data_IF_718246338581
#
_entry.id   IF_718246338581
#
_cell.length_a   1.000
_cell.length_b   1.000
_cell.length_c   1.000
_cell.angle_alpha   90.00
_cell.angle_beta   90.00
_cell.angle_gamma   90.00
#
_symmetry.space_group_name_H-M   'P 1'
#
loop_
_entity.id
_entity.type
_entity.pdbx_description
1 polymer ?
#
# COMPACT_ATOMS: atom_id res chain seq x y z
N UNK A 1 -18.28 -4.17 4.23
CA UNK A 1 -16.69 -5.24 4.78
C UNK A 1 -16.15 -4.47 5.40
N UNK A 2 -15.32 -4.89 6.31
CA UNK A 2 -14.23 -4.06 6.95
C UNK A 2 -12.99 -4.45 6.01
N UNK A 3 -12.71 -3.02 5.78
CA UNK A 3 -11.17 -2.91 4.86
C UNK A 3 -9.96 -1.65 5.70
N UNK A 4 -8.91 -2.14 5.82
CA UNK A 4 -7.96 -1.64 6.08
C UNK A 4 -6.96 -0.74 4.90
N UNK A 5 -7.12 0.75 4.33
CA UNK A 5 -6.24 1.01 3.63
C UNK A 5 -5.26 1.93 4.14
N UNK A 6 -3.63 0.81 3.42
CA UNK A 6 -2.57 1.75 4.14
C UNK A 6 -1.58 2.22 2.58
N UNK A 7 -1.74 3.72 2.96
CA UNK A 7 -1.13 4.52 2.26
C UNK A 7 -0.01 5.53 2.49
N UNK A 8 1.29 5.24 1.67
CA UNK A 8 2.42 6.08 1.94
C UNK A 8 2.01 7.33 1.35
N UNK A 9 2.36 8.87 1.96
CA UNK A 9 2.03 10.13 2.02
C UNK A 9 3.19 10.68 1.32
N UNK A 10 3.44 11.24 -0.15
CA UNK A 10 4.63 11.71 -0.51
C UNK A 10 5.17 12.95 0.19
N UNK A 11 6.49 13.00 0.23
CA UNK A 11 7.46 14.10 0.52
C UNK A 11 7.55 14.82 -0.38
N UNK A 12 6.83 14.86 -1.79
CA UNK A 12 7.05 15.60 -2.91
C UNK A 12 6.10 16.76 -2.51
N UNK A 13 7.12 18.33 -2.92
CA UNK A 13 5.90 19.20 -2.94
C UNK A 13 5.19 19.42 -3.85
N UNK A 14 5.62 19.15 -5.66
CA UNK A 14 4.63 19.22 -6.26
C UNK A 14 4.07 17.81 -6.89
N UNK A 15 2.80 16.86 -6.30
CA UNK A 15 2.48 15.46 -7.13
C UNK A 15 1.35 16.37 -8.55
N UNK A 16 2.25 14.99 -9.34
CA UNK A 16 1.08 15.35 -10.66
C UNK A 16 0.29 14.65 -10.90
N UNK A 17 -1.45 14.96 -11.24
CA UNK A 17 -2.21 14.42 -11.25
C UNK A 17 -2.38 13.61 -12.57
N UNK A 18 -2.42 12.02 -12.60
CA UNK A 18 -2.79 11.56 -13.76
C UNK A 18 -3.61 10.38 -14.15
N UNK A 19 -3.88 9.73 -15.26
CA UNK A 19 -4.99 8.57 -15.26
C UNK A 19 -4.53 7.10 -14.82
N UNK A 20 -4.17 6.99 -13.87
CA UNK A 20 -3.53 5.51 -14.37
C UNK A 20 -3.74 4.39 -15.25
N UNK A 21 -3.04 3.53 -16.32
CA UNK A 21 -3.59 2.75 -16.70
C UNK A 21 -3.30 1.04 -16.33
N UNK A 22 -4.02 -0.23 -16.13
CA UNK A 22 -4.02 -1.32 -16.04
C UNK A 22 -3.94 -2.60 -17.13
N UNK A 23 -3.11 -3.37 -17.12
CA UNK A 23 -3.46 -4.65 -18.09
C UNK A 23 -3.85 -5.44 -17.00
N UNK A 24 -3.84 -5.56 -15.78
CA UNK A 24 -4.11 -6.64 -15.00
C UNK A 24 -5.74 -6.36 -14.57
N UNK A 25 -6.08 -7.73 -14.62
CA UNK A 25 -7.61 -7.81 -14.18
C UNK A 25 -8.14 -8.02 -12.80
N UNK A 26 -7.02 -7.69 -12.09
CA UNK A 26 -6.74 -7.87 -10.57
C UNK A 26 -6.99 -6.56 -10.28
N UNK A 27 -6.69 -5.16 -11.15
CA UNK A 27 -6.41 -3.55 -10.43
C UNK A 27 -6.87 -3.35 -11.31
N UNK A 28 -8.43 -3.27 -11.24
CA UNK A 28 -9.30 -1.97 -12.25
C UNK A 28 -9.12 -1.23 -11.62
N UNK A 29 -8.85 0.49 -12.71
CA UNK A 29 -8.34 1.45 -12.24
C UNK A 29 -9.75 2.53 -12.68
N UNK A 30 -10.25 3.54 -12.48
CA UNK A 30 -10.55 4.29 -13.13
C UNK A 30 -10.03 5.53 -13.77
N UNK A 31 -10.59 6.18 -14.82
CA UNK A 31 -9.93 7.07 -15.59
C UNK A 31 -10.39 8.70 -15.30
N UNK A 32 -10.08 8.29 -14.08
CA UNK A 32 -10.35 9.83 -12.75
C UNK A 32 -8.67 9.99 -12.93
N UNK A 33 -8.07 11.14 -13.03
CA UNK A 33 -6.95 11.96 -12.38
C UNK A 33 -7.01 12.03 -10.96
N UNK A 34 -5.68 11.40 -10.52
CA UNK A 34 -5.60 11.16 -9.29
C UNK A 34 -3.37 11.35 -9.03
N UNK A 35 -3.55 11.82 -8.12
CA UNK A 35 -2.02 11.40 -7.37
C UNK A 35 -1.53 10.34 -6.82
N UNK A 36 -2.59 9.73 -5.96
CA UNK A 36 -2.56 8.43 -5.48
C UNK A 36 -3.28 7.28 -6.02
N UNK A 37 -3.02 6.34 -6.70
CA UNK A 37 -2.89 5.34 -7.44
C UNK A 37 -4.25 4.35 -7.00
N UNK A 38 -4.24 4.60 -5.44
CA UNK A 38 -5.16 3.51 -4.77
C UNK A 38 -6.91 4.14 -5.09
N UNK A 39 -6.34 5.67 -5.06
CA UNK A 39 -7.58 6.14 -4.96
C UNK A 39 -8.36 5.69 -6.40
N UNK A 40 -7.71 5.79 -7.85
CA UNK A 40 -8.29 5.26 -8.83
C UNK A 40 -8.72 3.95 -9.09
N UNK A 41 -8.21 2.80 -7.88
CA UNK A 41 -8.40 0.94 -8.03
C UNK A 41 -9.75 1.20 -7.08
N UNK A 42 -10.00 2.09 -5.73
CA UNK A 42 -10.75 2.15 -5.11
C UNK A 42 -12.33 2.68 -5.49
N UNK A 43 -12.33 3.82 -6.43
CA UNK A 43 -13.44 3.79 -7.49
C UNK A 43 -13.93 2.51 -8.12
N UNK A 44 -13.31 1.97 -8.23
CA UNK A 44 -13.83 0.76 -8.92
C UNK A 44 -14.46 -0.61 -8.52
N UNK A 45 -13.81 -0.68 -6.70
CA UNK A 45 -14.09 -2.03 -5.78
C UNK A 45 -14.74 -1.47 -4.75
N UNK A 46 -14.89 0.01 -4.24
CA UNK A 46 -15.23 0.36 -3.36
C UNK A 46 -16.72 0.18 -3.49
N UNK A 47 -17.55 -0.40 -2.75
CA UNK A 47 -19.07 -0.28 -1.67
C UNK A 47 -19.64 0.41 -1.36
N UNK A 48 -20.78 0.92 -1.28
CA UNK A 48 -21.63 1.55 0.07
C UNK A 48 -21.65 0.49 1.26
N UNK A 49 -21.06 -0.42 1.26
CA UNK A 49 -21.41 -1.41 2.42
C UNK A 49 -19.88 -1.72 2.93
N UNK A 50 -18.66 -0.92 2.62
CA UNK A 50 -17.73 -1.10 3.41
C UNK A 50 -17.18 0.10 4.37
N UNK A 51 -16.83 -0.45 5.16
CA UNK A 51 -16.02 0.19 6.50
C UNK A 51 -14.78 0.60 6.09
N UNK A 52 -13.90 1.89 5.34
CA UNK A 52 -12.68 1.84 5.30
C UNK A 52 -11.88 2.78 6.98
N UNK A 53 -10.87 1.91 7.11
CA UNK A 53 -9.79 2.68 8.17
C UNK A 53 -8.83 2.99 7.24
N UNK A 54 -8.62 4.08 6.86
CA UNK A 54 -7.53 4.48 6.24
C UNK A 54 -6.65 4.74 7.22
N UNK A 55 -5.26 4.11 6.84
CA UNK A 55 -3.87 4.70 8.05
C UNK A 55 -2.97 5.01 6.85
N UNK A 56 -2.78 6.13 7.13
CA UNK A 56 -1.56 7.10 5.94
C UNK A 56 -0.31 7.71 7.04
N UNK A 57 0.68 6.90 6.78
CA UNK A 57 1.90 6.50 6.44
C UNK A 57 3.15 7.93 6.15
N UNK A 58 3.67 8.78 7.51
CA UNK A 58 3.58 10.13 6.78
C UNK A 58 5.15 9.57 7.95
N UNK A 59 6.19 10.31 6.48
CA UNK A 59 7.71 10.63 6.58
C UNK A 59 7.95 12.17 7.32
N UNK A 60 8.51 12.48 8.28
CA UNK A 60 8.39 13.80 8.63
C UNK A 60 9.83 14.02 8.06
N UNK A 61 9.42 15.16 7.25
CA UNK A 61 10.75 15.99 6.49
C UNK A 61 10.74 17.29 6.73
N UNK A 62 12.16 17.95 6.47
CA UNK A 62 11.99 19.17 7.19
C UNK A 62 11.52 20.15 5.54
N UNK A 63 10.81 20.29 5.08
CA UNK A 63 9.89 20.88 3.78
C UNK A 63 8.39 20.64 4.32
N UNK A 64 8.07 20.21 5.42
CA UNK A 64 6.48 19.90 5.60
C UNK A 64 5.66 19.23 4.20
N UNK A 65 5.87 19.00 3.28
CA UNK A 65 4.90 18.94 1.89
C UNK A 65 4.18 17.83 2.29
N UNK A 66 4.39 17.22 3.14
CA UNK A 66 3.38 15.66 3.33
C UNK A 66 2.13 16.45 4.31
N UNK A 67 1.78 17.62 5.02
CA UNK A 67 0.83 18.24 5.41
C UNK A 67 0.12 18.31 4.28
N UNK A 68 0.05 19.26 2.88
CA UNK A 68 -0.52 19.35 2.08
C UNK A 68 -0.68 18.28 1.34
N UNK A 69 0.19 17.04 1.35
CA UNK A 69 -0.01 15.98 0.59
C UNK A 69 -0.90 14.85 1.62
N UNK A 70 -1.54 15.05 2.64
CA UNK A 70 -2.29 14.37 3.36
C UNK A 70 -3.95 15.06 2.94
N UNK A 71 -3.90 16.37 2.88
CA UNK A 71 -5.37 17.04 2.84
C UNK A 71 -5.17 16.41 1.12
N UNK A 72 -4.24 16.71 0.33
CA UNK A 72 -4.49 15.98 -1.32
C UNK A 72 -5.27 14.69 -1.21
N UNK A 73 -4.75 13.82 -0.26
CA UNK A 73 -5.04 12.45 -0.48
C UNK A 73 -6.56 12.14 0.13
N UNK A 74 -7.02 13.44 1.46
CA UNK A 74 -8.43 12.82 1.66
C UNK A 74 -9.39 13.37 0.66
N UNK A 75 -9.10 14.43 -0.04
CA UNK A 75 -9.69 15.36 -1.42
C UNK A 75 -10.06 14.01 -2.16
N UNK A 76 -8.89 13.67 -2.36
CA UNK A 76 -9.16 12.42 -4.03
C UNK A 76 -9.84 11.21 -3.52
N UNK A 77 -10.03 10.81 -2.39
CA UNK A 77 -10.54 9.53 -1.93
C UNK A 77 -12.25 10.46 -1.85
N UNK A 78 -12.05 11.35 -1.26
CA UNK A 78 -13.37 11.91 -0.49
C UNK A 78 -14.63 12.64 -1.87
N UNK A 79 -13.83 12.49 -2.97
CA UNK A 79 -14.12 12.84 -4.27
C UNK A 79 -15.13 11.38 -5.34
N UNK A 80 -13.95 10.51 -4.36
CA UNK A 80 -14.17 8.77 -5.09
C UNK A 80 -15.25 8.35 -4.57
N UNK A 81 -15.60 8.68 -3.13
CA UNK A 81 -16.30 8.38 -1.96
C UNK A 81 -17.69 8.76 -2.43
N UNK A 82 -17.87 10.04 -3.19
CA UNK A 82 -19.25 11.10 -3.39
C UNK A 82 -20.41 10.56 -3.82
N UNK A 83 -20.41 9.42 -5.05
CA UNK A 83 -21.14 8.34 -5.56
C UNK A 83 -21.34 7.20 -5.12
N UNK A 84 -20.04 6.70 -3.82
CA UNK A 84 -20.02 5.27 -3.46
C UNK A 84 -20.84 5.04 -2.46
N UNK A 85 -20.46 6.53 -1.29
CA UNK A 85 -20.77 6.76 0.00
C UNK A 85 -20.91 5.37 1.32
N UNK A 86 -19.61 4.63 1.13
CA UNK A 86 -18.61 4.04 2.32
C UNK A 86 -18.82 4.57 3.20
N UNK A 87 -18.53 3.98 4.58
CA UNK A 87 -18.22 4.48 5.30
C UNK A 87 -16.45 4.78 5.76
N UNK A 88 -15.23 5.98 6.33
CA UNK A 88 -14.53 6.40 5.76
C UNK A 88 -13.76 6.87 6.76
N UNK A 89 -12.72 6.10 8.02
CA UNK A 89 -12.19 6.93 8.88
C UNK A 89 -11.04 6.73 8.53
N UNK A 90 -10.44 7.76 9.08
CA UNK A 90 -8.50 8.35 8.88
C UNK A 90 -7.62 7.93 10.48
N UNK A 91 -6.84 7.43 10.35
CA UNK A 91 -5.22 7.76 10.85
C UNK A 91 -4.26 8.16 10.46
N UNK A 92 -3.33 8.33 10.92
CA UNK A 92 -2.36 9.54 10.65
C UNK A 92 -0.87 8.93 11.52
N UNK A 93 -0.04 8.00 10.88
CA UNK A 93 0.87 7.31 11.59
C UNK A 93 2.01 8.67 11.25
N UNK A 94 2.89 9.30 11.91
CA UNK A 94 4.07 9.91 11.60
C UNK A 94 5.84 9.22 12.31
N UNK A 95 6.20 8.90 11.31
CA UNK A 95 7.95 8.63 11.27
C UNK A 95 8.49 9.57 10.79
N UNK A 96 9.97 9.57 11.91
CA UNK A 96 11.00 10.78 11.46
C UNK A 96 11.77 9.99 10.49
N UNK A 97 12.37 11.16 9.23
CA UNK A 97 12.81 10.53 8.11
C UNK A 97 14.82 10.43 8.17
N UNK A 98 14.40 8.91 9.22
CA UNK A 98 15.85 8.67 9.69
C UNK A 98 15.61 6.97 9.82
N UNK A 99 16.65 6.25 9.65
CA UNK A 99 16.97 5.07 8.94
C UNK A 99 17.41 4.11 10.12
N UNK A 100 17.24 4.42 11.23
CA UNK A 100 17.13 3.61 12.69
C UNK A 100 16.37 2.71 13.05
N UNK A 101 16.88 1.43 13.61
CA UNK A 101 16.07 0.28 14.06
C UNK A 101 15.01 0.56 15.10
N UNK A 102 15.09 1.54 15.93
CA UNK A 102 13.75 2.29 16.87
C UNK A 102 12.64 2.85 16.05
N UNK A 103 13.38 3.27 14.87
CA UNK A 103 11.95 4.05 14.11
C UNK A 103 11.59 2.95 13.02
N UNK A 104 12.18 1.92 12.63
CA UNK A 104 11.42 0.91 11.93
C UNK A 104 10.42 0.16 12.97
N UNK A 105 10.69 -0.09 14.03
CA UNK A 105 10.19 -1.12 15.30
C UNK A 105 9.01 -0.20 15.74
N UNK A 106 9.11 0.88 15.80
CA UNK A 106 7.92 1.89 16.36
C UNK A 106 7.09 1.91 15.02
N UNK A 107 7.84 2.43 13.91
CA UNK A 107 6.68 2.11 12.84
C UNK A 107 5.82 0.89 12.37
N UNK A 108 6.51 0.05 12.66
CA UNK A 108 5.76 -1.33 12.23
C UNK A 108 4.71 -1.61 13.56
N UNK A 109 5.25 -1.18 15.28
CA UNK A 109 4.09 -1.58 16.12
C UNK A 109 3.18 -0.21 16.26
N UNK A 110 2.77 0.61 15.22
CA UNK A 110 2.19 1.83 14.94
C UNK A 110 0.87 1.21 14.11
N UNK A 111 1.90 0.55 13.06
CA UNK A 111 0.68 0.06 11.82
C UNK A 111 0.18 -0.69 12.17
N UNK A 112 0.82 -1.50 13.10
CA UNK A 112 -0.35 -3.26 13.54
C UNK A 112 -1.25 -2.68 14.64
N UNK A 113 -1.02 -1.33 15.26
CA UNK A 113 -2.22 -0.91 16.60
C UNK A 113 -3.13 -0.71 15.91
N UNK A 114 -3.30 -0.62 14.19
CA UNK A 114 -4.05 0.61 13.94
C UNK A 114 -4.93 -0.75 12.24
N UNK A 115 -4.45 -1.65 12.64
CA UNK A 115 -5.41 -2.83 11.51
C UNK A 115 -6.49 -3.35 12.35
N UNK A 116 -7.39 -3.60 11.92
CA UNK A 116 -8.31 -4.41 12.33
C UNK A 116 -8.15 -5.82 12.29
N UNK A 117 -8.51 -6.68 13.21
CA UNK A 117 -8.76 -7.85 13.13
C UNK A 117 -10.14 -7.91 11.98
N UNK A 118 -9.45 -9.24 11.39
CA UNK A 118 -10.53 -9.68 10.15
C UNK A 118 -10.98 -9.09 9.20
N UNK A 119 -9.78 -7.71 8.97
CA UNK A 119 -10.05 -6.79 7.73
C UNK A 119 -9.46 -7.29 6.64
N UNK A 120 -9.61 -7.12 5.53
CA UNK A 120 -9.09 -7.06 4.61
C UNK A 120 -8.50 -6.03 4.06
N UNK A 121 -7.09 -6.07 3.62
CA UNK A 121 -5.99 -4.61 3.52
C UNK A 121 -5.60 -4.78 2.03
N UNK A 122 -6.04 -3.38 1.56
CA UNK A 122 -5.15 -2.80 0.55
C UNK A 122 -3.61 -1.96 0.96
N UNK A 123 -2.77 -2.40 0.20
CA UNK A 123 -1.71 -1.08 0.32
C UNK A 123 -0.98 -0.21 -0.82
N UNK A 124 -0.65 1.31 -0.86
CA UNK A 124 -0.10 1.48 -1.64
C UNK A 124 1.03 2.28 -1.55
N UNK A 125 2.05 1.74 -2.21
CA UNK A 125 3.22 1.67 -2.00
C UNK A 125 4.01 2.71 -3.29
N UNK A 126 2.86 3.13 -3.66
CA UNK A 126 4.21 4.35 -4.38
C UNK A 126 5.02 5.27 -4.22
N UNK A 127 4.84 6.06 -2.99
CA UNK A 127 5.61 7.03 -2.76
C UNK A 127 6.13 6.36 -1.33
N UNK A 128 6.94 7.05 -0.91
CA UNK A 128 7.86 7.16 0.67
C UNK A 128 9.08 6.39 0.36
N UNK A 129 10.04 5.90 1.36
CA UNK A 129 11.41 5.69 1.00
C UNK A 129 11.48 4.23 1.02
N UNK A 130 12.39 3.66 0.59
CA UNK A 130 12.40 2.01 0.00
C UNK A 130 12.92 1.14 1.37
N UNK A 131 12.60 1.99 2.46
CA UNK A 131 12.57 0.85 3.31
C UNK A 131 11.19 0.42 4.09
N UNK A 132 10.46 1.67 3.82
CA UNK A 132 9.21 1.64 3.92
C UNK A 132 8.63 0.44 3.34
N UNK A 133 8.52 0.04 2.03
CA UNK A 133 7.67 -1.63 1.53
C UNK A 133 8.13 -2.82 2.51
N UNK A 134 9.62 -2.92 3.16
CA UNK A 134 10.06 -3.94 3.76
C UNK A 134 9.28 -3.72 5.35
N UNK A 135 9.20 -2.62 5.79
CA UNK A 135 8.44 -2.70 7.19
C UNK A 135 7.27 -2.98 6.72
N UNK A 136 6.42 -2.39 5.62
CA UNK A 136 5.01 -2.92 5.16
C UNK A 136 4.53 -4.73 5.31
N UNK A 137 5.87 -4.86 4.33
CA UNK A 137 5.38 -6.51 4.22
C UNK A 137 5.52 -7.05 5.58
N UNK A 138 6.36 -6.78 6.17
CA UNK A 138 6.89 -7.57 7.12
C UNK A 138 5.05 -7.34 8.28
N UNK A 139 4.60 -6.12 8.49
CA UNK A 139 3.37 -6.13 9.16
C UNK A 139 2.14 -6.40 8.58
N UNK A 140 1.81 -6.61 7.32
CA UNK A 140 1.33 -7.07 6.74
C UNK A 140 1.45 -9.24 6.82
N UNK A 141 2.77 -9.64 6.79
CA UNK A 141 2.88 -10.91 7.29
C UNK A 141 2.27 -10.84 8.87
N UNK A 142 2.23 -10.21 9.49
CA UNK A 142 2.26 -10.27 10.90
C UNK A 142 0.47 -10.21 11.05
N UNK A 143 -0.44 -9.10 10.52
CA UNK A 143 -1.45 -9.02 10.36
C UNK A 143 -2.34 -10.34 9.54
N UNK A 144 -1.44 -10.91 8.72
CA UNK A 144 -2.14 -12.10 8.25
C UNK A 144 -2.53 -13.23 9.19
N UNK A 145 -0.85 -13.75 9.71
CA UNK A 145 -0.84 -14.48 10.32
C UNK A 145 -1.23 -14.83 12.10
N UNK A 146 -1.55 -13.08 12.27
CA UNK A 146 -1.93 -13.36 13.86
C UNK A 146 -3.44 -12.18 14.15
N UNK A 147 -4.27 -11.84 13.11
CA UNK A 147 -5.03 -10.81 13.11
C UNK A 147 -6.23 -11.56 12.40
N UNK A 148 -5.91 -12.63 11.55
CA UNK A 148 -6.63 -13.29 10.68
C UNK A 148 -7.44 -12.20 9.59
N UNK A 149 -6.31 -11.67 8.93
CA UNK A 149 -6.54 -10.45 7.68
C UNK A 149 -6.35 -11.29 6.50
N UNK A 150 -7.19 -10.16 5.29
CA UNK A 150 -6.35 -10.83 4.15
C UNK A 150 -6.09 -9.76 3.64
N UNK A 151 -4.57 -9.88 2.87
CA UNK A 151 -3.99 -8.95 2.03
C UNK A 151 -4.63 -9.13 0.52
N UNK A 152 -5.47 -7.77 0.10
CA UNK A 152 -5.95 -7.86 -1.04
C UNK A 152 -5.13 -7.59 -2.48
N UNK A 153 -4.52 -6.60 -2.09
CA UNK A 153 -3.94 -5.89 -3.20
C UNK A 153 -2.94 -5.11 -2.63
N UNK A 154 -1.67 -5.42 -3.19
CA UNK A 154 0.03 -4.03 -2.79
C UNK A 154 -0.19 -3.23 -4.58
N UNK A 155 -0.57 -1.64 -4.43
CA UNK A 155 -0.52 -0.97 -5.31
C UNK A 155 0.24 -0.40 -5.51
N UNK A 156 0.98 -0.35 -6.76
CA UNK A 156 2.43 0.67 -6.96
C UNK A 156 1.78 1.34 -8.28
N UNK A 157 2.12 2.68 -8.20
CA UNK A 157 1.88 3.81 -9.80
C UNK A 157 3.44 3.86 -10.07
N UNK A 158 3.71 2.88 -11.37
CA UNK A 158 4.72 2.99 -12.16
C UNK A 158 4.45 4.46 -13.48
N UNK A 159 5.84 5.17 -13.39
CA UNK A 159 5.42 6.14 -14.39
C UNK A 159 6.74 6.09 -15.03
N UNK A 160 6.95 6.44 -16.60
CA UNK A 160 8.57 7.46 -17.09
C UNK A 160 7.96 8.81 -16.91
N UNK A 161 9.08 9.19 -16.54
CA UNK A 161 9.35 10.69 -16.65
C UNK A 161 9.85 11.51 -18.09
N UNK A 162 9.26 12.41 -18.11
CA UNK A 162 9.65 13.25 -19.47
C UNK A 162 9.44 14.90 -19.03
N UNK A 163 10.43 15.93 -19.10
CA UNK A 163 10.92 17.19 -18.29
C UNK A 163 9.88 17.29 -17.15
N UNK A 164 10.26 16.49 -15.72
CA UNK A 164 9.65 16.57 -14.73
C UNK A 164 8.45 15.68 -14.65
N UNK A 165 7.83 15.85 -15.71
CA UNK A 165 5.92 15.38 -15.30
C UNK A 165 6.29 13.54 -15.79
N UNK A 166 5.12 13.42 -14.88
CA UNK A 166 4.55 11.90 -15.48
C UNK A 166 3.84 11.71 -16.53
N UNK A 167 4.99 10.54 -17.20
CA UNK A 167 4.02 9.71 -18.51
C UNK A 167 4.18 8.68 -18.40
N UNK A 168 2.88 7.87 -19.57
CA UNK A 168 3.28 6.42 -19.45
C UNK A 168 3.15 5.50 -18.20
N UNK A 169 1.63 5.82 -17.34
CA UNK A 169 1.20 5.31 -15.71
C UNK A 169 0.78 4.62 -16.33
N UNK A 170 0.92 3.82 -15.24
CA UNK A 170 0.55 2.25 -14.80
C UNK A 170 0.68 1.85 -13.87
N UNK A 171 -0.94 1.45 -13.05
CA UNK A 171 -0.75 0.43 -12.01
C UNK A 171 -0.41 -1.37 -11.83
N UNK A 172 -0.10 -0.95 -11.04
CA UNK A 172 1.04 -2.35 -10.93
C UNK A 172 0.56 -3.18 -9.50
N UNK A 173 0.43 -4.49 -9.51
CA UNK A 173 0.24 -5.56 -8.76
C UNK A 173 1.80 -5.33 -7.94
N UNK A 174 1.71 -5.69 -6.34
CA UNK A 174 2.97 -5.84 -5.80
C UNK A 174 2.97 -7.01 -4.88
N UNK A 175 1.87 -7.51 -4.75
CA UNK A 175 1.03 -8.86 -4.57
C UNK A 175 2.12 -10.26 -4.74
N UNK A 176 2.26 -10.37 -5.53
CA UNK A 176 3.05 -11.44 -6.24
C UNK A 176 4.52 -11.27 -5.61
N UNK A 177 5.08 -9.59 -4.96
CA UNK A 177 6.40 -9.39 -4.96
C UNK A 177 6.55 -10.13 -2.84
N UNK A 178 5.31 -9.49 -2.21
CA UNK A 178 4.65 -9.95 -1.13
C UNK A 178 5.08 -11.31 -0.53
N UNK A 179 4.09 -11.90 -1.91
CA UNK A 179 4.18 -13.63 -2.00
C UNK A 179 5.29 -14.52 -1.73
N UNK A 180 6.26 -13.76 -2.70
CA UNK A 180 7.87 -14.31 -2.62
C UNK A 180 8.42 -14.79 -1.24
N UNK A 181 8.18 -13.35 -0.08
CA UNK A 181 8.10 -13.67 1.76
C UNK A 181 7.81 -14.75 1.76
N UNK A 182 6.06 -15.23 1.34
CA UNK A 182 5.44 -16.06 2.10
C UNK A 182 5.86 -17.54 1.57
N UNK A 183 6.71 -17.78 0.36
CA UNK A 183 7.26 -18.85 -0.18
C UNK A 183 8.55 -19.42 1.00
N UNK A 184 9.03 -18.63 0.90
CA UNK A 184 10.22 -18.73 2.14
C UNK A 184 9.67 -18.96 3.35
N UNK A 185 8.97 -18.54 4.12
CA UNK A 185 8.40 -18.81 5.01
C UNK A 185 7.82 -20.42 5.65
N UNK A 186 7.45 -20.92 4.33
CA UNK A 186 6.08 -21.74 4.15
C UNK A 186 7.52 -23.23 4.58
N UNK A 187 8.86 -23.05 4.29
CA UNK A 187 9.88 -23.59 3.83
C UNK A 187 10.40 -24.33 5.39
N UNK A 188 9.56 -25.34 5.66
CA UNK A 188 9.88 -26.17 7.32
C UNK A 188 11.02 -27.32 6.71
N UNK A 189 12.03 -26.90 6.77
CA UNK A 189 12.85 -27.57 6.35
C UNK A 189 14.77 -27.72 7.07
N UNK A 190 15.98 -28.15 7.71
CA UNK A 190 17.01 -27.98 8.24
C UNK A 190 18.44 -28.31 7.00
N UNK A 191 18.05 -29.08 6.23
CA UNK A 191 18.67 -30.21 4.81
C UNK A 191 18.49 -28.65 3.51
N UNK A 192 19.36 -28.22 3.25
CA UNK A 192 19.45 -27.28 1.82
C UNK A 192 19.20 -27.46 1.06
N UNK A 193 19.56 -28.58 0.36
CA UNK A 193 19.24 -29.44 -1.00
C UNK A 193 17.43 -29.83 -1.18
N UNK A 194 16.81 -30.08 0.01
CA UNK A 194 15.68 -30.75 0.46
C UNK A 194 14.72 -28.95 -0.02
N UNK A 195 15.58 -27.89 1.01
CA UNK A 195 15.20 -26.67 0.97
C UNK A 195 14.77 -26.00 -0.57
N UNK A 196 16.06 -26.51 -1.00
CA UNK A 196 16.21 -25.61 -2.30
C UNK A 196 15.16 -26.94 -3.73
N UNK A 197 14.95 -27.81 -3.54
CA UNK A 197 13.87 -28.49 -4.58
C UNK A 197 12.32 -27.88 -4.10
N UNK A 198 11.82 -27.86 -2.35
CA UNK A 198 11.13 -26.81 -1.83
C UNK A 198 10.71 -25.76 -2.24
N UNK A 199 11.71 -24.50 -2.39
CA UNK A 199 11.87 -23.68 -3.00
C UNK A 199 11.13 -23.48 -4.49
N UNK A 200 11.96 -24.10 -5.40
CA UNK A 200 11.37 -24.31 -6.90
C UNK A 200 10.40 -24.74 -7.45
N UNK A 201 9.81 -26.00 -5.68
CA UNK A 201 8.15 -26.24 -6.32
C UNK A 201 7.41 -25.51 -6.09
N UNK A 202 7.80 -24.75 -5.20
CA UNK A 202 7.21 -23.69 -4.66
C UNK A 202 6.77 -22.42 -6.11
N UNK A 203 7.55 -22.06 -6.37
CA UNK A 203 7.68 -20.94 -7.66
C UNK A 203 7.64 -21.24 -9.06
N UNK A 204 7.24 -22.50 -9.66
CA UNK A 204 7.07 -22.81 -10.61
C UNK A 204 5.46 -22.37 -11.27
N UNK A 205 5.64 -21.85 -11.83
CA UNK A 205 4.74 -20.90 -12.50
C UNK A 205 4.32 -21.79 -13.91
#
# INVERSE_FOLDING_TARGET
MKKTVICNISMKENLDQVIYSSTDRSLPVSDRKVSYPICAFLEKTMTSEDELDVVLLVKKDKNDHYKKNIERFKEELEAVNEKIDADISYTIINSEFEEHQTVHEQLMKEIVAHISDNSRILADITYGPKDLPIVLFTTLSFAEKFLNCTVDNIVYGQASFENGRAVDTKICDMMPLYCLSSVTNTIQCTDPDKARRMFNTLLTF
#
